data_IF_794580483395
#
_entry.id   IF_794580483395
#
_cell.length_a   1.000
_cell.length_b   1.000
_cell.length_c   1.000
_cell.angle_alpha   90.00
_cell.angle_beta   90.00
_cell.angle_gamma   90.00
#
_symmetry.space_group_name_H-M   'P 1'
#
loop_
_entity.id
_entity.type
_entity.pdbx_description
1 polymer ?
#
# COMPACT_ATOMS: atom_id res chain seq x y z
N UNK A 1 1.89 7.09 -86.76
CA UNK A 1 3.07 7.02 -85.31
C UNK A 1 2.20 7.63 -84.29
N UNK A 2 1.95 7.09 -83.12
CA UNK A 2 1.33 7.30 -82.19
C UNK A 2 2.39 7.04 -80.85
N UNK A 3 2.88 8.23 -79.91
CA UNK A 3 3.41 7.88 -79.09
C UNK A 3 2.72 8.18 -77.65
N UNK A 4 2.74 6.69 -76.99
CA UNK A 4 2.43 6.07 -76.00
C UNK A 4 3.26 7.21 -74.44
N UNK A 5 2.22 7.80 -74.07
CA UNK A 5 3.07 8.58 -72.14
C UNK A 5 2.49 7.93 -71.54
N UNK A 6 3.78 7.37 -70.25
CA UNK A 6 3.69 5.85 -69.59
C UNK A 6 3.66 7.26 -68.33
N UNK A 7 2.52 7.60 -67.50
CA UNK A 7 2.65 8.14 -66.39
C UNK A 7 3.20 7.72 -65.25
N UNK A 8 3.71 7.94 -63.95
CA UNK A 8 4.63 6.43 -63.47
C UNK A 8 3.71 7.06 -62.24
N UNK A 9 3.20 5.61 -61.66
CA UNK A 9 2.08 5.46 -60.25
C UNK A 9 3.09 5.82 -59.08
N UNK A 10 2.90 6.83 -58.70
CA UNK A 10 3.61 7.23 -57.40
C UNK A 10 2.91 6.27 -56.48
N UNK A 11 3.22 5.39 -55.70
CA UNK A 11 2.74 4.36 -54.54
C UNK A 11 3.53 5.44 -53.43
N UNK A 12 2.24 6.29 -52.84
CA UNK A 12 2.35 6.83 -51.43
C UNK A 12 2.19 5.76 -50.06
N UNK A 13 3.34 5.23 -49.62
CA UNK A 13 3.36 4.32 -48.40
C UNK A 13 2.84 4.85 -47.42
N UNK A 14 1.73 4.94 -46.81
CA UNK A 14 1.26 5.81 -45.65
C UNK A 14 1.91 4.69 -44.51
N UNK A 15 2.60 5.72 -43.38
CA UNK A 15 3.37 5.45 -42.34
C UNK A 15 2.13 5.51 -41.23
N UNK A 16 1.48 4.59 -41.20
CA UNK A 16 0.93 4.36 -40.19
C UNK A 16 1.88 4.17 -39.23
N UNK A 17 1.95 5.16 -38.48
CA UNK A 17 2.36 5.69 -36.33
C UNK A 17 1.28 4.34 -35.71
N UNK A 18 1.74 3.69 -35.27
CA UNK A 18 0.96 2.72 -34.11
C UNK A 18 1.18 3.99 -32.91
N UNK A 19 0.48 4.56 -33.19
CA UNK A 19 0.01 5.21 -31.51
C UNK A 19 -0.34 4.53 -30.47
N UNK A 20 0.67 3.62 -30.08
CA UNK A 20 1.03 3.11 -28.73
C UNK A 20 -0.01 4.13 -27.48
N UNK A 21 -1.60 3.40 -27.20
CA UNK A 21 -1.93 4.17 -26.52
C UNK A 21 -0.95 3.91 -24.90
N UNK A 22 -0.51 4.77 -24.49
CA UNK A 22 0.12 4.50 -23.50
C UNK A 22 -0.77 3.50 -21.80
N UNK A 23 -0.06 2.59 -21.73
CA UNK A 23 -0.97 1.90 -20.81
C UNK A 23 -1.41 2.67 -19.41
N UNK A 24 -2.07 3.16 -18.64
CA UNK A 24 -2.36 3.76 -17.71
C UNK A 24 -1.29 2.92 -16.52
N UNK A 25 -0.30 3.65 -16.03
CA UNK A 25 0.53 3.33 -14.89
C UNK A 25 -0.23 2.79 -13.63
N UNK A 26 0.22 1.43 -13.82
CA UNK A 26 -0.04 0.70 -12.93
C UNK A 26 0.27 0.61 -11.14
N UNK A 27 1.54 1.40 -11.39
CA UNK A 27 1.79 1.87 -10.03
C UNK A 27 2.23 3.67 -10.10
N UNK A 28 1.53 3.90 -9.55
CA UNK A 28 1.71 5.75 -9.56
C UNK A 28 2.45 6.19 -8.15
N UNK A 29 3.61 6.79 -8.34
CA UNK A 29 4.52 7.48 -6.84
C UNK A 29 4.03 9.11 -7.22
N UNK A 30 3.15 9.39 -5.77
CA UNK A 30 2.94 10.79 -6.14
C UNK A 30 3.17 11.12 -4.68
N UNK A 31 4.31 12.99 -4.93
CA UNK A 31 4.51 13.50 -3.85
C UNK A 31 3.36 14.08 -3.16
N UNK A 32 3.60 13.92 -1.45
CA UNK A 32 2.56 13.97 -0.85
C UNK A 32 3.16 15.18 -0.29
N UNK A 33 3.76 15.66 0.75
CA UNK A 33 4.55 16.49 1.36
C UNK A 33 5.76 16.22 1.96
N UNK A 34 7.10 17.37 1.74
CA UNK A 34 7.83 16.95 2.36
C UNK A 34 8.94 15.95 2.14
N UNK A 35 9.15 14.88 3.17
CA UNK A 35 9.72 13.74 2.49
C UNK A 35 8.94 12.43 2.36
N UNK A 36 7.86 12.61 2.43
CA UNK A 36 6.41 11.53 1.68
C UNK A 36 6.10 11.92 0.16
N UNK A 37 5.64 10.73 -0.66
CA UNK A 37 5.35 9.96 -1.41
C UNK A 37 4.16 8.91 -1.37
N UNK A 38 2.61 9.20 -2.00
CA UNK A 38 2.06 8.20 -1.92
C UNK A 38 1.85 7.03 -2.71
N UNK A 39 1.80 6.09 -2.77
CA UNK A 39 2.04 5.05 -3.63
C UNK A 39 0.57 4.81 -3.88
N UNK A 40 0.03 4.22 -5.20
CA UNK A 40 -1.27 3.71 -5.50
C UNK A 40 -0.73 2.39 -6.62
N UNK A 41 -1.56 1.14 -6.24
CA UNK A 41 -0.94 0.19 -6.90
C UNK A 41 -2.41 -0.40 -6.98
N UNK A 42 -2.40 -0.91 -8.97
CA UNK A 42 -3.58 -1.09 -9.10
C UNK A 42 -3.79 -1.98 -9.90
N UNK A 43 -2.98 -3.30 -9.48
CA UNK A 43 -2.63 -4.42 -10.16
C UNK A 43 -3.86 -5.30 -9.70
N UNK A 44 -3.96 -5.35 -8.58
CA UNK A 44 -5.35 -6.58 -8.34
C UNK A 44 -6.95 -5.05 -7.50
N UNK A 45 -6.57 -5.48 -6.03
CA UNK A 45 -7.66 -3.99 -5.44
C UNK A 45 -6.57 -3.66 -5.45
N UNK A 46 -7.07 -2.10 -5.57
CA UNK A 46 -6.60 -1.09 -5.58
C UNK A 46 -5.58 -0.43 -3.99
N UNK A 47 -4.84 -0.32 -3.64
CA UNK A 47 -4.23 -0.07 -2.72
C UNK A 47 -3.72 0.88 -2.80
N UNK A 48 -2.76 1.53 -1.15
CA UNK A 48 -2.27 3.16 -1.16
C UNK A 48 -1.26 2.19 -0.14
N UNK A 49 0.24 2.87 -0.46
CA UNK A 49 1.55 2.43 0.76
C UNK A 49 2.13 3.59 0.49
N UNK A 50 3.24 3.79 1.24
CA UNK A 50 3.53 5.37 1.35
C UNK A 50 5.23 5.13 1.21
N UNK A 51 5.66 5.84 0.81
CA UNK A 51 7.80 6.33 0.56
C UNK A 51 8.22 7.15 1.63
N UNK A 52 9.17 6.97 2.04
CA UNK A 52 9.87 8.13 2.44
C UNK A 52 11.15 8.24 2.79
N UNK A 53 11.18 9.14 2.22
CA UNK A 53 12.57 9.61 1.47
C UNK A 53 13.60 10.38 2.18
N UNK A 54 14.17 9.38 3.16
CA UNK A 54 14.66 10.28 4.21
C UNK A 54 16.48 10.76 3.49
N UNK A 55 17.46 11.21 4.68
CA UNK A 55 18.68 12.04 4.22
C UNK A 55 19.35 11.45 3.36
N UNK A 56 19.70 9.81 4.08
CA UNK A 56 20.09 8.85 3.32
C UNK A 56 19.65 7.43 2.53
N UNK A 57 18.67 7.22 2.85
CA UNK A 57 18.01 6.30 2.63
C UNK A 57 16.35 6.37 2.03
N UNK A 58 16.09 5.51 1.33
CA UNK A 58 14.55 5.31 1.52
C UNK A 58 13.74 4.13 2.48
N UNK A 59 12.53 4.58 3.05
CA UNK A 59 11.71 3.69 3.94
C UNK A 59 10.43 3.71 2.93
N UNK A 60 10.09 2.29 2.37
CA UNK A 60 8.82 1.76 1.96
C UNK A 60 7.99 1.58 2.96
N UNK A 61 6.31 1.71 3.07
CA UNK A 61 5.64 1.36 3.98
C UNK A 61 4.90 0.86 3.29
N UNK A 62 4.67 -0.21 3.89
CA UNK A 62 3.80 -1.68 2.64
C UNK A 62 4.43 -1.97 1.86
N UNK A 63 4.77 -2.79 1.30
CA UNK A 63 5.47 -4.21 0.61
C UNK A 63 5.06 -3.80 -1.15
N UNK A 64 3.35 -3.98 -1.11
CA UNK A 64 3.03 -4.27 -2.09
C UNK A 64 2.02 -5.63 -2.30
N UNK A 65 1.55 -5.58 -3.48
CA UNK A 65 0.76 -6.96 -3.37
C UNK A 65 1.82 -8.59 -4.05
N UNK A 66 3.03 -8.33 -4.73
CA UNK A 66 3.79 -8.87 -5.20
C UNK A 66 5.26 -8.32 -5.33
N UNK A 67 6.77 -9.63 -5.61
CA UNK A 67 7.61 -8.92 -5.93
C UNK A 67 8.25 -8.21 -7.45
N UNK A 68 6.72 -8.22 -8.12
CA UNK A 68 6.80 -7.45 -9.56
C UNK A 68 6.28 -6.43 -9.15
N UNK A 69 5.15 -6.02 -8.56
CA UNK A 69 4.35 -4.47 -8.00
C UNK A 69 5.55 -3.71 -7.34
N UNK A 70 6.50 -4.62 -6.58
CA UNK A 70 7.62 -3.73 -5.96
C UNK A 70 8.64 -3.74 -6.78
N UNK A 71 8.87 -4.22 -7.65
CA UNK A 71 9.74 -3.86 -8.58
C UNK A 71 9.74 -2.57 -9.17
N UNK A 72 8.12 -2.66 -9.74
CA UNK A 72 7.82 -1.34 -10.71
C UNK A 72 7.74 -0.02 -9.45
N UNK A 73 7.72 -0.28 -8.28
CA UNK A 73 7.31 0.63 -7.16
C UNK A 73 8.81 1.06 -7.04
N UNK A 74 9.83 0.28 -6.85
CA UNK A 74 11.77 0.82 -6.89
C UNK A 74 12.04 1.19 -7.90
N UNK A 75 11.35 1.15 -9.39
CA UNK A 75 11.71 1.50 -10.66
C UNK A 75 11.32 3.09 -10.60
N UNK A 76 10.00 3.15 -10.24
CA UNK A 76 9.80 4.75 -9.75
C UNK A 76 10.36 5.50 -8.84
N UNK A 77 10.38 4.85 -7.62
CA UNK A 77 11.15 5.36 -6.59
C UNK A 77 13.13 5.91 -6.99
N UNK A 78 13.44 5.10 -7.85
CA UNK A 78 14.69 5.68 -8.73
C UNK A 78 14.59 6.61 -9.61
N UNK A 79 13.45 6.83 -10.16
CA UNK A 79 13.39 8.50 -10.57
C UNK A 79 13.26 9.63 -10.18
N UNK A 80 13.03 9.37 -8.76
CA UNK A 80 12.89 10.19 -7.98
C UNK A 80 14.24 10.85 -6.73
N UNK A 81 14.98 9.74 -6.51
CA UNK A 81 15.92 9.60 -5.71
C UNK A 81 17.34 8.62 -6.40
N UNK A 82 18.07 8.93 -5.84
CA UNK A 82 19.48 7.72 -6.29
C UNK A 82 19.84 6.90 -4.82
N UNK A 83 18.78 7.96 -3.91
CA UNK A 83 19.00 6.94 -2.55
C UNK A 83 18.60 5.70 -2.17
N UNK A 84 19.65 4.26 -1.88
CA UNK A 84 19.41 3.12 -2.00
C UNK A 84 17.59 2.99 -0.33
N UNK A 85 16.75 1.98 -1.13
CA UNK A 85 15.73 1.45 -0.30
C UNK A 85 16.41 0.72 0.42
N UNK A 86 16.57 1.08 2.28
CA UNK A 86 17.00 0.50 2.90
C UNK A 86 16.08 -0.36 3.79
N UNK A 87 14.85 0.31 4.29
CA UNK A 87 14.41 -0.73 4.74
C UNK A 87 12.67 -0.49 4.15
N UNK A 88 11.59 -1.52 4.37
CA UNK A 88 10.50 -1.92 4.21
C UNK A 88 9.59 -2.18 5.58
N UNK A 89 8.60 -1.46 5.58
CA UNK A 89 7.51 -2.25 6.79
C UNK A 89 6.61 -2.64 6.48
N UNK A 90 6.02 -4.23 6.58
CA UNK A 90 5.19 -4.63 6.84
C UNK A 90 4.38 -4.19 7.84
N UNK A 91 2.70 -3.52 7.28
CA UNK A 91 2.28 -2.97 7.97
C UNK A 91 1.25 -3.61 8.77
N UNK A 92 0.72 -4.98 8.27
CA UNK A 92 -0.18 -5.89 8.82
C UNK A 92 0.62 -6.91 7.90
N UNK A 93 -0.08 -8.87 8.11
CA UNK A 93 0.06 -9.87 7.77
C UNK A 93 -0.39 -9.95 6.17
N UNK A 94 -1.10 -9.30 5.69
CA UNK A 94 -2.39 -9.26 4.18
C UNK A 94 -0.99 -9.36 3.41
N UNK A 95 -1.57 -10.09 2.12
CA UNK A 95 -0.68 -9.67 0.96
C UNK A 95 -0.24 -8.70 0.13
N UNK A 96 -1.16 -7.78 0.57
CA UNK A 96 -1.00 -6.62 0.09
C UNK A 96 0.18 -5.51 1.01
N UNK A 97 0.26 -5.58 1.97
CA UNK A 97 1.75 -5.39 2.80
C UNK A 97 3.00 -6.06 3.03
N UNK A 98 3.05 -7.22 2.48
CA UNK A 98 3.78 -7.90 2.39
C UNK A 98 4.67 -8.98 1.25
N UNK A 99 3.19 -9.11 0.18
CA UNK A 99 3.83 -9.69 -1.00
C UNK A 99 5.24 -9.25 -1.88
N UNK A 100 5.25 -7.90 -1.77
CA UNK A 100 6.67 -7.41 -2.45
C UNK A 100 7.92 -7.86 -1.60
N UNK A 101 7.91 -8.61 -0.35
CA UNK A 101 9.21 -8.50 -0.04
C UNK A 101 10.34 -8.75 -0.31
N UNK A 102 10.27 -10.79 -1.05
CA UNK A 102 10.76 -11.06 -1.75
C UNK A 102 12.09 -10.30 -2.54
N UNK A 103 11.26 -9.48 -3.26
CA UNK A 103 11.56 -8.67 -4.19
C UNK A 103 12.97 -7.52 -3.33
N UNK A 104 12.26 -7.00 -2.18
CA UNK A 104 12.86 -5.70 -1.22
C UNK A 104 14.24 -6.37 -1.14
N UNK A 105 14.18 -7.78 -0.38
CA UNK A 105 15.37 -8.49 -0.11
C UNK A 105 15.98 -8.82 -0.93
N UNK A 106 15.68 -9.13 -1.81
CA UNK A 106 16.89 -9.05 -3.00
C UNK A 106 17.86 -8.30 -3.59
N UNK A 107 17.01 -6.75 -3.04
CA UNK A 107 17.95 -5.65 -2.96
C UNK A 107 18.69 -5.19 -1.99
N UNK A 108 18.78 -5.92 -0.97
CA UNK A 108 19.42 -5.32 0.24
C UNK A 108 18.82 -4.77 1.69
N UNK A 109 17.28 -4.42 1.15
CA UNK A 109 16.30 -4.14 2.27
C UNK A 109 16.40 -4.71 3.07
N UNK A 110 16.34 -4.36 3.95
CA UNK A 110 15.56 -4.58 5.55
C UNK A 110 13.72 -4.92 5.67
N UNK A 111 13.38 -6.15 5.76
CA UNK A 111 11.92 -6.61 5.93
C UNK A 111 11.86 -5.91 7.51
N UNK A 112 10.91 -5.25 7.56
CA UNK A 112 10.28 -4.68 9.58
C UNK A 112 9.09 -5.01 10.10
N UNK A 113 8.77 -5.35 10.93
CA UNK A 113 7.16 -5.69 11.19
C UNK A 113 7.46 -5.23 13.08
N UNK A 114 6.22 -5.97 13.43
CA UNK A 114 5.99 -6.10 15.11
C UNK A 114 6.11 -8.13 14.96
N UNK A 115 6.40 -8.12 16.35
CA UNK A 115 6.68 -9.52 16.58
C UNK A 115 5.63 -10.05 15.83
N UNK A 116 3.87 -9.50 16.29
CA UNK A 116 3.00 -9.94 16.08
C UNK A 116 2.52 -10.09 14.47
N UNK A 117 3.31 -9.30 13.95
CA UNK A 117 2.60 -9.40 12.31
C UNK A 117 3.56 -10.62 11.86
N UNK A 118 5.03 -11.19 12.40
CA UNK A 118 6.00 -12.33 11.73
C UNK A 118 5.31 -13.32 11.96
N UNK A 119 4.64 -13.15 13.28
CA UNK A 119 3.85 -14.64 13.89
C UNK A 119 2.62 -14.72 13.03
N UNK A 120 1.77 -14.16 12.64
CA UNK A 120 0.92 -13.91 11.53
C UNK A 120 1.45 -14.54 10.54
N UNK A 121 2.34 -13.84 10.05
CA UNK A 121 2.90 -14.22 8.91
C UNK A 121 3.03 -15.83 8.69
N UNK A 122 4.37 -16.26 9.86
CA UNK A 122 4.56 -17.40 9.59
C UNK A 122 3.20 -18.85 9.51
N UNK A 123 2.07 -17.73 10.09
CA UNK A 123 1.00 -18.93 10.51
C UNK A 123 -0.27 -19.04 9.28
N UNK A 124 -0.24 -18.13 8.82
CA UNK A 124 -1.69 -17.26 8.18
C UNK A 124 -0.52 -17.58 6.48
N UNK A 125 0.38 -17.38 6.13
CA UNK A 125 0.91 -16.64 4.87
C UNK A 125 -0.03 -17.45 3.27
N UNK A 126 0.25 -19.27 3.68
CA UNK A 126 -0.52 -19.82 2.73
C UNK A 126 -1.71 -19.82 2.85
N UNK A 127 -2.56 -19.69 3.77
CA UNK A 127 -3.88 -18.90 3.62
C UNK A 127 -4.27 -17.99 3.00
N UNK A 128 -3.57 -16.66 3.60
CA UNK A 128 -3.93 -15.38 2.72
C UNK A 128 -3.56 -15.10 1.38
N UNK A 129 -2.72 -16.06 0.59
CA UNK A 129 -2.51 -16.03 -0.81
C UNK A 129 -3.44 -16.81 -1.27
N UNK A 130 -4.02 -17.70 -0.76
CA UNK A 130 -5.06 -18.70 -1.37
C UNK A 130 -6.62 -17.88 -1.18
N UNK A 131 -6.10 -16.82 -0.34
CA UNK A 131 -7.90 -16.19 -0.14
C UNK A 131 -7.40 -15.01 -1.19
N UNK A 132 -6.33 -14.50 -1.94
CA UNK A 132 -6.57 -13.38 -2.63
C UNK A 132 -6.73 -14.40 -4.05
N UNK A 133 -6.06 -15.24 -4.42
CA UNK A 133 -6.21 -15.91 -5.59
C UNK A 133 -8.27 -16.24 -5.31
N UNK A 134 -8.58 -16.26 -4.73
CA UNK A 134 -9.89 -16.80 -4.89
C UNK A 134 -10.71 -15.81 -5.80
N UNK A 135 -10.11 -14.49 -5.08
CA UNK A 135 -11.08 -12.74 -5.59
C UNK A 135 -9.93 -12.68 -6.79
N UNK A 136 -9.07 -13.07 -7.19
CA UNK A 136 -8.02 -12.48 -8.22
C UNK A 136 -7.08 -14.21 -8.58
N UNK A 137 -7.65 -15.01 -9.46
CA UNK A 137 -7.06 -15.99 -10.06
C UNK A 137 -5.58 -16.00 -10.41
N UNK A 138 -5.52 -14.60 -11.23
CA UNK A 138 -4.21 -14.25 -11.72
C UNK A 138 -2.81 -14.01 -10.65
N UNK A 139 -3.50 -13.87 -9.56
CA UNK A 139 -2.49 -13.57 -8.28
C UNK A 139 -1.71 -14.76 -7.96
N UNK A 140 -0.04 -14.91 -8.09
CA UNK A 140 0.89 -15.79 -7.92
C UNK A 140 1.14 -16.36 -6.71
N UNK A 141 1.19 -17.82 -6.81
CA UNK A 141 1.91 -18.43 -5.45
C UNK A 141 3.13 -17.91 -5.12
N UNK A 142 3.02 -17.16 -3.82
CA UNK A 142 4.11 -16.55 -3.40
C UNK A 142 4.56 -17.25 -2.05
N UNK A 143 6.05 -17.58 -2.09
CA UNK A 143 6.35 -18.29 -0.60
C UNK A 143 6.48 -17.21 0.60
N UNK A 144 6.48 -17.45 1.39
CA UNK A 144 6.89 -16.23 2.68
C UNK A 144 8.17 -15.97 2.96
N UNK A 145 7.85 -14.65 2.83
CA UNK A 145 9.40 -13.91 3.35
C UNK A 145 9.33 -13.23 4.57
N UNK A 146 9.43 -13.81 5.37
CA UNK A 146 9.72 -13.03 7.11
C UNK A 146 10.36 -12.03 7.20
N UNK A 147 9.94 -11.23 8.08
CA UNK A 147 10.94 -10.16 8.39
C UNK A 147 12.16 -10.56 8.89
N UNK A 148 13.24 -9.50 8.25
CA UNK A 148 14.47 -9.82 8.88
C UNK A 148 14.50 -9.31 10.73
N UNK A 149 13.74 -7.46 10.82
CA UNK A 149 13.89 -7.56 12.08
C UNK A 149 12.52 -6.98 12.87
N UNK A 150 12.24 -7.72 14.44
CA UNK A 150 10.73 -7.33 14.52
C UNK A 150 10.90 -6.43 15.63
N UNK A 151 9.53 -5.30 16.26
CA UNK A 151 9.60 -5.22 17.51
C UNK A 151 8.31 -5.49 18.01
N UNK A 152 8.53 -5.62 19.62
CA UNK A 152 7.45 -5.83 20.54
C UNK A 152 5.99 -4.83 20.26
N UNK A 153 5.87 -3.91 20.22
CA UNK A 153 4.90 -2.95 19.86
C UNK A 153 6.01 -1.50 18.55
N UNK A 154 5.56 -0.68 19.23
CA UNK A 154 5.48 0.91 18.72
C UNK A 154 7.54 1.11 18.67
N UNK A 155 7.84 1.43 17.10
CA UNK A 155 9.07 1.75 17.07
C UNK A 155 9.10 2.28 16.03
N UNK A 156 10.30 3.45 15.92
CA UNK A 156 10.79 4.12 15.01
C UNK A 156 11.80 3.97 14.36
N UNK A 157 11.93 4.61 12.91
CA UNK A 157 12.80 4.25 12.11
C UNK A 157 13.05 5.89 11.39
N UNK A 158 14.16 6.10 10.64
CA UNK A 158 14.93 7.16 10.14
C UNK A 158 15.41 8.41 10.80
N UNK A 159 15.52 8.29 12.05
CA UNK A 159 15.66 8.96 13.38
C UNK A 159 14.23 9.64 14.16
N UNK A 160 13.21 8.92 14.11
CA UNK A 160 11.83 9.35 14.10
C UNK A 160 11.33 10.31 13.17
N UNK A 161 11.47 10.18 11.94
CA UNK A 161 10.36 10.65 10.90
C UNK A 161 9.43 9.36 10.65
N UNK A 162 9.54 8.56 10.80
CA UNK A 162 8.96 7.05 10.66
C UNK A 162 8.37 6.72 11.95
N UNK A 163 7.20 6.76 12.52
CA UNK A 163 7.05 6.21 13.36
C UNK A 163 5.82 5.21 13.91
N UNK A 164 5.83 3.96 13.46
CA UNK A 164 5.00 2.62 13.60
C UNK A 164 4.40 2.77 14.86
N UNK A 165 3.30 2.59 14.83
CA UNK A 165 1.95 2.80 16.54
C UNK A 165 0.99 1.92 16.22
N UNK A 166 1.28 0.89 17.10
CA UNK A 166 0.46 -0.50 17.58
C UNK A 166 -0.87 0.39 18.59
N UNK A 167 -1.97 -0.44 18.58
CA UNK A 167 -3.10 0.46 19.12
C UNK A 167 -4.25 -0.68 19.73
N UNK A 168 -4.12 -1.53 18.94
CA UNK A 168 -4.68 -2.40 19.17
C UNK A 168 -5.28 -3.55 18.04
N UNK A 169 -5.84 -4.63 17.80
CA UNK A 169 -6.77 -5.34 17.12
C UNK A 169 -7.75 -4.11 16.35
N UNK A 170 -8.07 -4.45 14.75
CA UNK A 170 -9.14 -3.87 14.02
C UNK A 170 -9.21 -4.40 12.81
N UNK A 171 -8.83 -3.71 11.57
CA UNK A 171 -8.95 -4.87 10.10
C UNK A 171 -8.33 -5.96 10.22
N UNK A 172 -7.69 -5.97 11.26
CA UNK A 172 -6.18 -7.49 11.53
C UNK A 172 -5.78 -7.39 12.83
N UNK A 173 -5.59 -8.16 13.60
CA UNK A 173 -4.91 -8.16 14.73
C UNK A 173 -4.15 -7.52 15.11
N UNK A 174 -2.93 -7.27 14.42
CA UNK A 174 -1.22 -7.04 14.21
C UNK A 174 -1.43 -5.65 13.31
N UNK A 175 -2.46 -5.29 12.95
CA UNK A 175 -2.52 -4.20 12.13
C UNK A 175 -1.56 -2.58 12.54
N UNK A 176 -1.19 -2.02 12.19
CA UNK A 176 -0.26 -0.62 12.79
C UNK A 176 -0.47 0.58 12.05
N UNK A 177 -0.49 1.92 12.36
CA UNK A 177 -0.71 2.92 11.78
C UNK A 177 0.96 3.16 11.59
N UNK A 178 1.03 4.44 10.87
CA UNK A 178 2.28 5.09 10.68
C UNK A 178 2.43 6.60 10.46
N UNK A 179 2.84 7.13 11.41
CA UNK A 179 3.29 8.79 11.88
C UNK A 179 4.19 9.39 11.26
N UNK A 180 3.83 10.57 10.90
CA UNK A 180 5.13 10.79 10.12
C UNK A 180 5.12 12.86 10.54
N UNK A 181 6.09 12.23 11.67
CA UNK A 181 5.50 13.98 12.29
C UNK A 181 5.79 15.54 11.95
N UNK A 182 7.15 15.46 11.32
CA UNK A 182 7.50 16.55 10.66
C UNK A 182 6.84 16.88 9.59
N UNK A 183 5.95 16.07 8.77
CA UNK A 183 5.23 15.84 7.40
C UNK A 183 3.47 16.23 8.06
N UNK A 184 3.32 16.10 9.58
CA UNK A 184 2.18 15.93 9.99
C UNK A 184 0.85 15.05 8.95
N UNK A 185 1.66 14.13 8.86
CA UNK A 185 0.74 12.89 7.81
C UNK A 185 0.52 11.37 8.72
N UNK A 186 -0.39 10.86 8.87
CA UNK A 186 -0.83 9.34 9.40
C UNK A 186 -1.11 8.32 8.38
N UNK A 187 -0.25 7.69 8.00
CA UNK A 187 -0.46 6.16 6.81
C UNK A 187 -1.56 5.35 7.72
N UNK A 188 -3.32 5.27 7.36
CA UNK A 188 -3.91 4.92 7.83
C UNK A 188 -4.16 2.94 7.83
N UNK A 189 -3.08 2.69 6.71
CA UNK A 189 -3.17 1.40 6.38
C UNK A 189 -4.15 1.03 6.44
N UNK A 190 -4.70 -0.69 5.74
CA UNK A 190 -6.05 -1.12 5.87
C UNK A 190 -7.01 -0.74 6.99
N UNK A 191 -6.69 -0.15 7.88
CA UNK A 191 -7.40 0.27 8.97
C UNK A 191 -8.30 1.30 8.61
N UNK A 192 -7.87 2.67 7.89
CA UNK A 192 -8.67 3.37 7.93
C UNK A 192 -8.86 3.69 6.18
N UNK A 193 -9.66 3.66 5.84
CA UNK A 193 -10.61 4.14 4.61
C UNK A 193 -11.45 4.60 4.14
N UNK A 194 -12.41 5.09 3.13
CA UNK A 194 -13.64 5.69 3.01
C UNK A 194 -15.01 4.59 3.08
N UNK A 195 -14.55 3.47 3.20
CA UNK A 195 -15.53 2.27 3.17
C UNK A 195 -14.98 1.28 4.05
N UNK A 196 -16.10 0.41 4.47
CA UNK A 196 -16.13 -0.53 5.74
C UNK A 196 -14.91 -1.94 4.74
N UNK A 197 -15.15 -2.37 3.42
CA UNK A 197 -14.28 -2.62 2.78
C UNK A 197 -14.69 -4.59 3.65
N UNK A 198 -13.55 -5.37 2.93
CA UNK A 198 -13.55 -6.58 4.15
C UNK A 198 -13.27 -6.70 5.04
N UNK A 199 -14.03 -7.45 6.04
CA UNK A 199 -14.06 -7.30 7.24
C UNK A 199 -14.41 -8.79 7.96
N UNK A 200 -13.50 -10.09 7.17
CA UNK A 200 -13.27 -10.84 7.23
C UNK A 200 -12.18 -11.55 8.46
N UNK A 201 -11.14 -10.33 8.50
CA UNK A 201 -10.14 -10.80 9.80
C UNK A 201 -10.20 -9.77 10.77
N UNK A 202 -11.22 -8.44 10.75
CA UNK A 202 -11.93 -7.63 11.79
C UNK A 202 -11.82 -8.42 12.98
N UNK A 203 -11.24 -7.37 13.69
CA UNK A 203 -11.77 -7.66 15.29
C UNK A 203 -13.04 -6.37 15.81
N UNK A 204 -14.16 -6.62 15.26
CA UNK A 204 -15.29 -5.86 15.33
C UNK A 204 -15.28 -5.41 16.76
N UNK A 205 -15.43 -6.00 17.60
CA UNK A 205 -15.15 -5.76 19.16
C UNK A 205 -14.07 -4.43 19.56
N UNK A 206 -12.98 -4.76 18.76
CA UNK A 206 -11.90 -3.75 19.17
C UNK A 206 -11.73 -2.84 18.26
N UNK A 207 -11.72 -2.90 17.22
CA UNK A 207 -11.79 -2.11 15.77
C UNK A 207 -12.38 -0.67 16.60
N UNK A 208 -13.71 -0.06 16.69
CA UNK A 208 -13.73 1.15 17.61
C UNK A 208 -12.91 1.62 18.07
N UNK A 209 -12.41 0.32 19.07
CA UNK A 209 -11.77 0.83 20.30
C UNK A 209 -10.74 2.01 20.18
N UNK A 210 -9.47 0.95 19.47
CA UNK A 210 -8.61 0.77 18.75
C UNK A 210 -8.34 2.62 17.54
N UNK A 211 -9.59 3.11 16.83
CA UNK A 211 -9.55 4.20 16.50
C UNK A 211 -9.78 5.62 16.94
N UNK A 212 -10.66 5.45 18.69
CA UNK A 212 -10.47 6.11 19.62
C UNK A 212 -9.75 6.02 20.42
N UNK A 213 -8.79 5.18 20.24
CA UNK A 213 -7.40 5.18 21.01
C UNK A 213 -6.46 6.79 19.81
N UNK A 214 -6.44 6.28 18.80
CA UNK A 214 -6.04 7.02 17.96
C UNK A 214 -6.08 8.09 18.19
N UNK A 215 -7.47 8.72 18.18
CA UNK A 215 -7.78 10.11 18.50
C UNK A 215 -6.94 10.55 19.71
N UNK A 216 -7.34 9.95 20.86
CA UNK A 216 -6.64 10.04 22.31
C UNK A 216 -5.23 10.68 22.20
N UNK A 217 -4.42 9.99 21.58
CA UNK A 217 -2.95 10.44 21.14
C UNK A 217 -2.92 11.91 20.48
N UNK A 218 -3.72 12.22 19.69
CA UNK A 218 -3.64 13.67 19.83
C UNK A 218 -2.53 13.85 18.66
N UNK A 219 -2.07 13.29 17.94
CA UNK A 219 -0.83 13.48 17.11
C UNK A 219 -0.49 14.88 16.11
N UNK A 220 -1.20 15.70 16.38
CA UNK A 220 -1.97 17.00 15.44
C UNK A 220 -1.32 16.65 13.70
N UNK A 221 -1.85 15.22 13.68
CA UNK A 221 -1.82 14.87 12.08
C UNK A 221 -2.88 15.96 11.03
N UNK A 222 -2.69 16.35 10.34
CA UNK A 222 -3.84 17.36 9.27
C UNK A 222 -3.99 16.37 8.01
N UNK A 223 -3.07 15.38 7.48
CA UNK A 223 -3.55 14.45 6.44
C UNK A 223 -3.38 12.86 6.73
N UNK A 224 -4.68 11.83 6.32
CA UNK A 224 -4.49 10.42 6.49
C UNK A 224 -4.60 10.22 5.34
N UNK A 225 -3.49 9.14 4.93
CA UNK A 225 -3.03 8.03 3.60
C UNK A 225 -3.70 7.16 4.22
N UNK A 226 -5.22 6.77 3.56
CA UNK A 226 -6.17 5.66 3.50
C UNK A 226 -5.41 4.46 2.77
N UNK A 227 -5.48 3.53 3.26
CA UNK A 227 -5.12 1.58 3.38
C UNK A 227 -5.49 1.62 1.35
N UNK A 228 -7.01 1.86 1.11
CA UNK A 228 -7.68 1.41 -0.28
C UNK A 228 -8.36 2.68 -0.54
N UNK A 229 -8.60 2.49 -1.81
CA UNK A 229 -9.51 3.58 -2.72
C UNK A 229 -8.75 4.63 -2.70
N UNK A 230 -9.82 6.21 -2.38
CA UNK A 230 -9.24 7.72 -2.47
C UNK A 230 -7.98 7.26 -1.44
N UNK A 231 -6.68 7.84 -1.77
CA UNK A 231 -5.78 8.13 -0.50
C UNK A 231 -5.81 8.85 0.36
N UNK A 232 -6.19 9.94 0.18
CA UNK A 232 -6.08 11.37 0.65
C UNK A 232 -7.12 12.12 1.45
N UNK A 233 -7.17 11.76 2.64
CA UNK A 233 -8.07 12.33 3.67
C UNK A 233 -8.07 13.15 5.09
N UNK A 234 -8.87 14.06 5.41
CA UNK A 234 -8.27 14.49 6.43
C UNK A 234 -9.20 13.97 8.06
N UNK A 235 -7.87 14.37 9.21
CA UNK A 235 -8.60 13.77 10.14
C UNK A 235 -9.91 13.09 10.44
N UNK A 236 -11.24 14.01 9.70
CA UNK A 236 -12.57 13.32 9.57
C UNK A 236 -12.71 12.05 9.74
N UNK A 237 -11.51 11.69 8.78
CA UNK A 237 -11.70 9.84 7.99
C UNK A 237 -11.71 9.15 9.40
N UNK A 238 -11.51 9.38 10.66
CA UNK A 238 -11.47 8.45 11.93
C UNK A 238 -13.27 8.30 12.07
N UNK A 239 -13.65 9.80 12.05
CA UNK A 239 -15.21 9.76 12.91
C UNK A 239 -16.11 9.17 11.64
N UNK A 240 -15.59 9.47 10.26
CA UNK A 240 -16.62 8.67 9.17
C UNK A 240 -16.73 7.01 9.37
N UNK A 241 -15.15 6.54 9.78
CA UNK A 241 -14.97 5.25 10.02
C UNK A 241 -15.77 4.43 11.15
N UNK A 242 -15.79 5.26 12.06
CA UNK A 242 -16.52 4.69 13.23
C UNK A 242 -18.38 4.71 12.94
N UNK A 243 -18.58 5.96 12.22
CA UNK A 243 -20.19 5.79 12.24
C UNK A 243 -20.14 4.79 11.14
N UNK A 244 -19.65 4.31 10.05
CA UNK A 244 -19.77 2.94 9.30
C UNK A 244 -19.54 2.24 10.30
N UNK A 245 -18.60 1.85 11.34
CA UNK A 245 -18.70 0.25 12.27
C UNK A 245 -20.11 0.46 12.82
N UNK A 246 -20.08 1.44 13.55
CA UNK A 246 -21.76 1.41 14.04
C UNK A 246 -22.68 1.16 13.56
N UNK A 247 -23.28 1.55 11.96
CA UNK A 247 -23.61 1.37 11.10
C UNK A 247 -24.00 -0.07 11.19
N UNK A 248 -23.05 -0.82 10.94
CA UNK A 248 -22.44 -2.53 10.79
C UNK A 248 -23.07 -3.25 11.98
N UNK A 249 -22.90 -2.67 13.27
CA UNK A 249 -23.50 -3.32 14.35
C UNK A 249 -25.08 -3.23 14.40
N UNK A 250 -25.60 -2.02 14.42
CA UNK A 250 -27.06 -2.37 14.36
C UNK A 250 -27.61 -3.24 13.65
N UNK A 251 -26.81 -3.03 12.01
CA UNK A 251 -27.30 -3.84 10.90
C UNK A 251 -27.86 -5.29 11.70
N UNK A 252 -26.50 -5.29 12.55
CA UNK A 252 -26.69 -7.03 12.99
C UNK A 252 -27.58 -7.82 13.93
N UNK A 253 -27.92 -6.41 14.92
CA UNK A 253 -28.73 -6.42 16.27
C UNK A 253 -30.24 -6.10 15.47
N UNK A 254 -30.34 -5.76 14.60
CA UNK A 254 -31.99 -5.68 14.14
C UNK A 254 -32.24 -6.63 13.47
N UNK A 255 -32.09 -7.65 12.97
CA UNK A 255 -31.79 -9.04 12.40
C UNK A 255 -31.99 -10.32 12.83
N UNK A 256 -32.33 -9.92 14.43
CA UNK A 256 -32.82 -10.78 15.19
C UNK A 256 -34.21 -11.36 15.27
#
# INVERSE_FOLDING_TARGET
MKRLISTPFVFLLGLNALVSAAENPRIVLTPLRGHLYVVEDYFYLKENSMVYVGDSSVTVIGATWTPETARLLADEIGKITPKPITEVIDTNYHPDRAGGNAYFRNIGAKIVSTNMTNDLLKVHWTEMVRYVQKGFPSYPTLPLVAPDKTFAGNFELQDGGVRAIYLGPSHTPDGIFVFFPKEKALYGNCILKEQLGNLDFADLTEYAKTLQKLKQLNLGFTTIVAGHWSPLHGPELIDQYLQLLSAKDRSKSGAN
#
